data_IF_788829642557
#
_entry.id   IF_788829642557
#
_cell.length_a   1.000
_cell.length_b   1.000
_cell.length_c   1.000
_cell.angle_alpha   90.00
_cell.angle_beta   90.00
_cell.angle_gamma   90.00
#
_symmetry.space_group_name_H-M   'P 1'
#
loop_
_entity.id
_entity.type
_entity.pdbx_description
1 polymer ?
#
# COMPACT_ATOMS: atom_id res chain seq x y z
N UNK A 1 -16.63 -1.31 13.87
CA UNK A 1 -16.56 -1.67 12.25
C UNK A 1 -18.01 -2.48 12.56
N UNK A 2 -18.96 -2.55 11.58
CA UNK A 2 -20.31 -2.93 11.57
C UNK A 2 -20.48 -4.52 11.65
N UNK A 3 -21.54 -5.24 11.66
CA UNK A 3 -21.53 -6.69 11.46
C UNK A 3 -21.62 -7.31 10.23
N UNK A 4 -21.78 -6.46 9.16
CA UNK A 4 -21.62 -6.78 8.47
C UNK A 4 -19.77 -7.35 7.56
N UNK A 5 -19.13 -6.31 8.12
CA UNK A 5 -17.49 -6.49 8.08
C UNK A 5 -17.14 -7.61 9.35
N UNK A 6 -17.93 -7.87 10.08
CA UNK A 6 -18.06 -8.88 11.13
C UNK A 6 -18.06 -10.51 10.55
N UNK A 7 -18.97 -10.68 9.42
CA UNK A 7 -19.77 -11.69 8.78
C UNK A 7 -19.05 -12.25 7.63
N UNK A 8 -18.29 -11.25 6.80
CA UNK A 8 -17.20 -11.61 6.38
C UNK A 8 -15.98 -11.87 6.83
N UNK A 9 -15.38 -10.83 7.69
CA UNK A 9 -14.08 -11.93 8.45
C UNK A 9 -14.51 -13.52 8.98
N UNK A 10 -15.83 -13.73 8.70
CA UNK A 10 -16.40 -14.89 9.52
C UNK A 10 -16.45 -15.92 8.18
N UNK A 11 -17.13 -15.65 6.99
CA UNK A 11 -17.08 -16.72 6.00
C UNK A 11 -16.38 -16.87 5.43
N UNK A 12 -14.56 -15.97 6.01
CA UNK A 12 -13.33 -16.22 5.67
C UNK A 12 -12.95 -17.40 6.40
N UNK A 13 -13.45 -18.42 5.99
CA UNK A 13 -12.70 -19.70 7.09
C UNK A 13 -11.02 -19.92 7.79
N UNK A 14 -10.26 -18.74 7.89
CA UNK A 14 -9.28 -18.59 8.01
C UNK A 14 -8.82 -19.65 9.34
N UNK A 15 -9.67 -19.95 10.15
CA UNK A 15 -9.72 -20.81 11.42
C UNK A 15 -9.25 -22.08 11.02
N UNK A 16 -9.55 -22.51 9.49
CA UNK A 16 -9.44 -23.95 9.20
C UNK A 16 -7.60 -24.10 8.04
N UNK A 17 -7.25 -22.64 8.21
CA UNK A 17 -6.07 -22.73 7.02
C UNK A 17 -4.97 -22.68 8.62
N UNK A 18 -5.17 -22.34 9.75
CA UNK A 18 -4.75 -21.87 11.24
C UNK A 18 -3.58 -23.36 11.46
N UNK A 19 -4.59 -25.24 10.93
CA UNK A 19 -4.02 -25.72 11.63
C UNK A 19 -2.73 -26.47 10.94
N UNK A 20 -1.55 -25.84 11.19
CA UNK A 20 -0.18 -26.79 11.12
C UNK A 20 0.38 -25.77 12.32
N UNK A 21 0.06 -26.25 13.29
CA UNK A 21 0.58 -25.99 14.53
C UNK A 21 2.12 -26.09 14.72
N UNK A 22 3.05 -25.73 14.17
CA UNK A 22 4.34 -26.15 14.37
C UNK A 22 4.74 -26.20 15.82
N UNK A 23 5.26 -26.65 16.77
CA UNK A 23 5.33 -26.31 18.28
C UNK A 23 5.91 -25.18 18.32
N UNK A 24 5.46 -24.76 19.91
CA UNK A 24 5.74 -23.21 20.22
C UNK A 24 7.25 -22.61 20.43
N UNK A 25 7.91 -24.15 20.67
CA UNK A 25 9.26 -23.69 20.36
C UNK A 25 10.01 -23.32 18.89
N UNK A 26 9.76 -23.88 18.41
CA UNK A 26 10.46 -23.92 16.83
C UNK A 26 9.38 -22.62 16.58
N UNK A 27 8.08 -21.86 16.58
CA UNK A 27 8.08 -20.62 16.49
C UNK A 27 8.69 -19.41 17.35
N UNK A 28 9.05 -19.76 18.49
CA UNK A 28 9.95 -18.92 19.48
C UNK A 28 11.02 -18.76 18.72
N UNK A 29 11.94 -19.99 18.32
CA UNK A 29 13.08 -19.66 17.74
C UNK A 29 13.26 -19.15 16.34
N UNK A 30 12.53 -19.28 15.55
CA UNK A 30 12.11 -18.41 14.24
C UNK A 30 11.65 -17.07 14.38
N UNK A 31 10.94 -16.30 15.54
CA UNK A 31 10.95 -15.11 15.90
C UNK A 31 12.37 -14.49 16.09
N UNK A 32 13.08 -15.25 17.48
CA UNK A 32 14.40 -14.95 17.50
C UNK A 32 15.34 -14.49 16.43
N UNK A 33 15.21 -15.50 15.16
CA UNK A 33 16.21 -15.39 14.17
C UNK A 33 15.62 -14.56 13.33
N UNK A 34 14.93 -14.29 13.20
CA UNK A 34 14.29 -13.07 12.09
C UNK A 34 14.55 -11.31 12.87
N UNK A 35 14.63 -11.97 14.72
CA UNK A 35 15.19 -10.34 15.37
C UNK A 35 16.61 -10.25 14.91
N UNK A 36 17.27 -11.22 14.88
CA UNK A 36 18.78 -11.17 14.39
C UNK A 36 19.57 -11.26 13.24
N UNK A 37 18.45 -11.55 12.51
CA UNK A 37 19.37 -12.25 11.18
C UNK A 37 18.53 -11.71 10.11
N UNK A 38 19.20 -10.89 8.99
CA UNK A 38 18.57 -10.78 7.74
C UNK A 38 18.77 -11.53 6.39
N UNK A 39 20.08 -12.82 6.82
CA UNK A 39 20.26 -13.73 5.42
C UNK A 39 21.07 -14.89 5.99
N UNK A 40 20.81 -15.87 5.31
CA UNK A 40 20.60 -16.18 4.05
C UNK A 40 19.11 -15.86 3.52
N UNK A 41 19.02 -15.28 2.45
CA UNK A 41 17.38 -15.19 2.34
C UNK A 41 16.61 -16.42 2.33
N UNK A 42 17.18 -17.52 1.56
CA UNK A 42 16.14 -19.08 1.63
C UNK A 42 16.06 -19.16 3.30
N UNK A 43 16.63 -18.73 4.34
CA UNK A 43 16.21 -19.06 5.78
C UNK A 43 15.38 -17.90 6.08
N UNK A 44 15.59 -16.69 6.07
CA UNK A 44 14.25 -15.41 5.79
C UNK A 44 13.01 -15.85 5.43
N UNK A 45 12.93 -16.44 4.27
CA UNK A 45 11.61 -17.10 3.83
C UNK A 45 11.02 -18.11 4.82
N UNK A 46 11.89 -19.11 4.86
CA UNK A 46 11.38 -20.26 5.44
C UNK A 46 11.23 -19.71 7.53
N UNK A 47 11.91 -18.92 8.10
CA UNK A 47 11.52 -18.16 9.50
C UNK A 47 10.26 -17.73 9.51
N UNK A 48 9.95 -16.94 7.91
CA UNK A 48 9.19 -16.16 7.65
C UNK A 48 7.70 -17.10 7.79
N UNK A 49 7.36 -17.76 7.04
CA UNK A 49 6.48 -19.08 6.57
C UNK A 49 5.87 -19.32 8.39
N UNK A 50 7.38 -19.84 8.92
CA UNK A 50 6.79 -20.68 10.67
C UNK A 50 6.17 -19.21 11.33
N UNK A 51 6.32 -18.53 11.37
CA UNK A 51 5.92 -17.16 12.04
C UNK A 51 4.71 -16.89 11.56
N UNK A 52 4.06 -17.21 10.76
CA UNK A 52 2.82 -16.18 9.95
C UNK A 52 1.71 -16.41 11.28
N UNK A 53 1.32 -17.80 11.63
CA UNK A 53 0.39 -17.13 12.11
C UNK A 53 0.78 -16.35 13.65
N UNK A 54 1.67 -16.34 14.28
CA UNK A 54 2.22 -15.98 14.95
C UNK A 54 2.42 -14.48 14.78
N UNK A 55 2.86 -14.17 13.95
CA UNK A 55 2.72 -12.25 13.76
C UNK A 55 1.60 -11.92 13.49
N UNK A 56 0.57 -12.27 12.66
CA UNK A 56 -0.44 -12.36 12.34
C UNK A 56 -1.01 -11.93 13.97
N UNK A 57 -0.96 -13.04 14.60
CA UNK A 57 -2.25 -12.86 15.77
C UNK A 57 -1.67 -11.59 16.43
N UNK A 58 -0.31 -11.93 16.98
CA UNK A 58 -0.13 -10.32 17.27
C UNK A 58 -0.08 -8.88 16.82
N UNK A 59 0.13 -8.53 15.48
CA UNK A 59 -0.79 -7.39 14.55
C UNK A 59 -1.61 -7.07 14.78
N UNK A 60 -3.05 -8.35 14.91
CA UNK A 60 -4.35 -7.96 15.48
C UNK A 60 -4.78 -7.88 16.76
N UNK A 61 -4.20 -8.55 17.74
CA UNK A 61 -3.82 -8.33 19.35
C UNK A 61 -3.05 -7.07 19.42
N UNK A 62 -2.01 -6.52 19.29
CA UNK A 62 -1.54 -5.42 19.67
C UNK A 62 -1.75 -4.25 18.61
N UNK A 63 -2.09 -3.21 19.33
CA UNK A 63 -2.52 -1.82 18.39
C UNK A 63 -1.13 -1.13 17.83
N UNK A 64 -0.25 -2.47 17.26
CA UNK A 64 1.00 -1.32 16.65
C UNK A 64 0.65 -0.53 15.54
N UNK A 65 1.79 0.64 15.44
CA UNK A 65 2.44 1.21 14.63
C UNK A 65 2.73 0.36 13.22
N UNK A 66 3.21 0.70 12.31
CA UNK A 66 3.41 0.54 10.73
C UNK A 66 5.60 0.70 11.59
N UNK A 67 5.30 1.95 11.94
CA UNK A 67 7.21 1.43 12.58
C UNK A 67 7.33 0.56 13.89
N UNK A 68 6.68 0.41 14.41
CA UNK A 68 6.82 -0.94 15.93
C UNK A 68 7.13 -2.31 14.72
N UNK A 69 6.00 -2.13 13.74
CA UNK A 69 6.06 -3.40 13.21
C UNK A 69 7.76 -3.97 12.50
N UNK A 70 8.47 -2.79 11.75
CA UNK A 70 9.25 -2.70 11.05
C UNK A 70 10.58 -2.45 12.22
N UNK A 71 10.24 -2.20 13.54
CA UNK A 71 11.55 -2.27 14.50
C UNK A 71 11.31 -3.57 15.15
N UNK A 72 10.35 -4.50 15.26
CA UNK A 72 10.03 -5.54 15.52
C UNK A 72 10.74 -6.85 14.50
N UNK A 73 10.19 -6.62 13.35
CA UNK A 73 10.69 -7.26 11.93
C UNK A 73 11.66 -6.60 11.65
N UNK A 74 12.61 -6.56 11.55
CA UNK A 74 13.86 -5.57 11.00
C UNK A 74 14.00 -5.87 9.19
N UNK A 75 14.06 -7.53 9.24
CA UNK A 75 13.67 -8.17 7.76
C UNK A 75 12.82 -7.34 6.96
N UNK A 76 11.39 -6.59 7.29
CA UNK A 76 10.71 -5.63 6.31
C UNK A 76 12.07 -4.64 6.02
N UNK A 77 12.93 -4.27 6.20
CA UNK A 77 13.63 -2.93 5.49
C UNK A 77 14.66 -3.42 4.44
N UNK A 78 14.71 -4.86 4.45
CA UNK A 78 15.37 -5.78 3.24
C UNK A 78 14.79 -5.15 2.04
N UNK A 79 15.36 -4.91 1.04
CA UNK A 79 14.67 -4.22 -0.30
C UNK A 79 14.22 -5.29 -0.88
N UNK A 80 13.67 -6.56 -0.70
CA UNK A 80 13.55 -7.11 -1.52
C UNK A 80 12.10 -7.89 -0.70
N UNK A 81 12.07 -7.33 0.56
CA UNK A 81 10.90 -8.01 1.93
C UNK A 81 9.48 -7.77 1.12
N UNK A 82 9.49 -7.21 -0.02
CA UNK A 82 7.71 -6.49 -0.38
C UNK A 82 7.32 -8.35 -0.42
N UNK A 83 8.32 -9.47 -1.13
CA UNK A 83 8.06 -10.84 -1.31
C UNK A 83 7.51 -11.14 -0.28
N UNK A 84 7.89 -11.44 1.62
CA UNK A 84 7.90 -11.78 2.40
C UNK A 84 6.24 -11.87 2.84
N UNK A 85 5.70 -10.52 2.10
CA UNK A 85 4.35 -9.60 2.45
C UNK A 85 3.19 -10.18 1.13
N UNK A 86 3.76 -10.26 -0.08
CA UNK A 86 3.13 -11.26 -1.27
C UNK A 86 2.90 -12.23 -0.67
N UNK A 87 3.93 -13.25 -0.32
CA UNK A 87 3.91 -14.92 0.43
C UNK A 87 2.49 -14.69 1.39
N UNK A 88 2.48 -13.73 2.68
CA UNK A 88 1.83 -14.18 3.54
C UNK A 88 -0.02 -13.59 2.68
N UNK A 89 0.01 -13.00 1.86
CA UNK A 89 -1.40 -12.73 1.33
C UNK A 89 -1.56 -13.67 0.56
N UNK A 90 -0.63 -14.41 -0.37
CA UNK A 90 -1.04 -15.68 -0.95
C UNK A 90 -1.30 -16.67 0.05
N UNK A 91 -0.81 -16.81 1.26
CA UNK A 91 -0.93 -17.73 2.20
C UNK A 91 -2.79 -17.77 2.77
N UNK A 92 -2.85 -16.53 2.72
CA UNK A 92 -4.25 -15.96 3.61
C UNK A 92 -4.91 -16.10 2.47
N UNK A 93 -4.93 -16.30 1.19
CA UNK A 93 -5.65 -16.37 0.00
C UNK A 93 -6.10 -14.88 -0.23
N UNK A 94 -5.66 -13.43 0.30
CA UNK A 94 -6.24 -12.47 0.16
C UNK A 94 -5.84 -11.49 -1.39
N UNK A 95 -5.37 -12.21 -1.88
CA UNK A 95 -4.61 -11.95 -3.62
C UNK A 95 -5.29 -13.01 -4.11
N UNK A 96 -6.25 -12.06 -5.57
CA UNK A 96 -6.38 -13.18 -6.49
C UNK A 96 -5.20 -12.97 -7.97
N UNK A 97 -5.00 -13.54 -8.79
CA UNK A 97 -4.23 -13.41 -9.91
C UNK A 97 -5.46 -12.21 -10.92
N UNK A 98 -6.09 -12.12 -10.16
CA UNK A 98 -7.04 -10.89 -11.20
C UNK A 98 -7.17 -9.41 -10.74
N UNK A 99 -6.58 -9.17 -9.76
CA UNK A 99 -5.92 -7.84 -9.03
C UNK A 99 -6.59 -6.78 -10.04
N UNK A 100 -6.28 -6.78 -11.13
CA UNK A 100 -6.17 -5.93 -12.07
C UNK A 100 -7.20 -5.54 -12.65
N UNK A 101 -8.05 -6.20 -13.29
CA UNK A 101 -9.29 -6.56 -13.65
C UNK A 101 -10.76 -6.37 -12.73
N UNK A 102 -10.17 -7.02 -11.54
CA UNK A 102 -11.33 -6.44 -9.78
C UNK A 102 -11.19 -4.62 -9.85
N UNK A 103 -9.75 -4.35 -10.12
CA UNK A 103 -9.90 -3.03 -10.18
C UNK A 103 -10.29 -2.02 -11.41
N UNK A 104 -9.95 -2.65 -12.36
CA UNK A 104 -10.97 -1.87 -13.55
C UNK A 104 -12.78 -2.21 -13.32
N UNK A 105 -13.16 -3.06 -12.83
CA UNK A 105 -14.64 -3.68 -12.35
C UNK A 105 -15.14 -2.58 -11.66
N UNK A 106 -14.50 -2.46 -10.55
CA UNK A 106 -14.40 -1.79 -9.52
C UNK A 106 -14.93 -0.18 -10.11
N UNK A 107 -13.47 0.51 -10.27
CA UNK A 107 -13.28 1.47 -11.19
C UNK A 107 -14.55 2.29 -11.59
N UNK A 108 -15.03 1.21 -13.14
CA UNK A 108 -15.95 1.53 -13.80
C UNK A 108 -17.27 1.56 -12.75
N UNK A 109 -17.53 0.72 -11.84
CA UNK A 109 -19.00 0.88 -10.64
C UNK A 109 -18.57 2.33 -10.44
N UNK A 110 -17.73 2.87 -9.50
CA UNK A 110 -17.33 3.88 -9.17
C UNK A 110 -17.82 4.97 -9.54
N UNK A 111 -17.31 4.87 -10.95
CA UNK A 111 -17.66 6.12 -12.08
C UNK A 111 -19.01 6.28 -12.30
N UNK A 112 -20.64 4.95 -12.28
CA UNK A 112 -21.36 5.21 -12.62
C UNK A 112 -22.30 5.62 -11.58
N UNK A 113 -21.51 5.72 -10.35
CA UNK A 113 -22.21 6.41 -8.87
C UNK A 113 -21.63 7.78 -8.91
N UNK A 114 -20.33 7.86 -9.22
CA UNK A 114 -19.61 9.39 -8.62
C UNK A 114 -18.97 9.85 -9.63
N UNK A 115 -20.04 10.32 -11.39
CA UNK A 115 -19.56 10.27 -12.72
C UNK A 115 -18.33 11.69 -12.07
N UNK A 116 -17.62 11.26 -13.00
CA UNK A 116 -16.64 12.58 -13.36
C UNK A 116 -17.36 14.12 -13.26
N UNK A 117 -16.83 14.91 -12.71
CA UNK A 117 -17.08 16.38 -13.26
C UNK A 117 -16.35 17.06 -14.67
N UNK A 118 -16.63 17.63 -15.35
CA UNK A 118 -16.06 18.02 -16.37
C UNK A 118 -15.19 19.31 -16.14
N UNK A 119 -13.79 19.17 -15.91
CA UNK A 119 -12.74 19.86 -15.35
C UNK A 119 -11.57 20.19 -16.39
N UNK A 120 -10.82 21.18 -16.42
CA UNK A 120 -9.56 21.19 -17.08
C UNK A 120 -8.60 19.61 -16.94
N UNK A 121 -8.41 20.00 -15.43
CA UNK A 121 -7.65 18.57 -15.06
C UNK A 121 -7.91 17.06 -15.14
N UNK A 122 -9.59 16.82 -14.81
CA UNK A 122 -9.93 15.43 -14.91
C UNK A 122 -9.63 15.37 -16.49
N UNK A 123 -10.08 16.26 -17.33
CA UNK A 123 -9.95 15.48 -18.99
C UNK A 123 -8.76 15.46 -19.25
N UNK A 124 -7.66 16.70 -19.01
CA UNK A 124 -6.49 16.19 -19.35
C UNK A 124 -5.54 14.69 -18.50
N UNK A 125 -6.60 14.39 -17.30
CA UNK A 125 -5.77 12.41 -17.10
C UNK A 125 -6.86 11.97 -17.85
N UNK A 126 -7.90 11.86 -18.02
CA UNK A 126 -8.07 10.86 -18.85
C UNK A 126 -7.79 11.21 -20.60
N UNK A 127 -7.24 12.30 -20.95
CA UNK A 127 -6.32 12.19 -22.11
C UNK A 127 -5.21 11.12 -21.99
N UNK A 128 -4.41 10.97 -21.08
CA UNK A 128 -3.46 10.01 -20.41
C UNK A 128 -3.96 8.32 -20.83
N UNK A 129 -4.78 8.45 -20.70
CA UNK A 129 -5.60 6.82 -21.18
C UNK A 129 -6.45 6.51 -22.35
N UNK A 130 -6.96 8.11 -22.83
CA UNK A 130 -7.21 7.71 -24.36
C UNK A 130 -6.44 7.56 -25.87
N UNK A 131 -5.08 7.43 -25.24
CA UNK A 131 -4.42 6.87 -26.52
C UNK A 131 -4.33 5.48 -26.67
N UNK A 132 -3.66 5.29 -28.29
CA UNK A 132 -3.46 3.69 -28.65
C UNK A 132 -2.47 2.94 -28.03
N UNK A 133 -3.45 2.39 -27.21
CA UNK A 133 -2.96 0.96 -25.90
C UNK A 133 -2.23 1.47 -25.53
N UNK A 134 -2.76 2.07 -24.31
CA UNK A 134 -2.28 2.16 -23.43
C UNK A 134 -2.29 1.29 -21.86
N UNK A 135 -0.60 1.67 -21.60
CA UNK A 135 -0.46 0.20 -20.25
C UNK A 135 -1.44 0.49 -19.39
N UNK A 136 -1.69 -0.84 -18.83
CA UNK A 136 -2.49 -1.06 -17.81
C UNK A 136 -2.01 -0.28 -16.22
N UNK A 137 -0.87 -0.48 -16.15
CA UNK A 137 -0.17 0.79 -15.62
C UNK A 137 -0.67 2.17 -15.25
N UNK A 138 -0.40 2.60 -16.67
CA UNK A 138 -0.73 4.11 -17.05
C UNK A 138 -2.30 4.36 -16.57
N UNK A 139 -2.80 3.42 -16.65
CA UNK A 139 -4.66 3.05 -16.38
C UNK A 139 -4.90 3.54 -15.43
N UNK A 140 -4.47 2.64 -14.42
CA UNK A 140 -4.58 2.29 -12.92
C UNK A 140 -4.67 3.53 -12.18
N UNK A 141 -2.63 4.28 -12.63
CA UNK A 141 -2.13 5.46 -12.11
C UNK A 141 -3.33 6.52 -12.33
N UNK A 142 -3.87 6.86 -13.51
CA UNK A 142 -5.00 7.80 -13.44
C UNK A 142 -6.08 7.81 -12.92
N UNK A 143 -6.91 6.39 -12.78
CA UNK A 143 -7.73 6.31 -11.95
C UNK A 143 -7.33 6.18 -10.67
N UNK A 144 -6.70 6.35 -9.75
CA UNK A 144 -6.44 6.83 -8.46
C UNK A 144 -5.75 8.13 -8.32
N UNK A 145 -5.52 9.04 -9.76
CA UNK A 145 -5.96 10.45 -9.57
C UNK A 145 -7.05 10.70 -9.60
N UNK A 146 -7.57 10.43 -10.58
CA UNK A 146 -9.27 10.57 -10.62
C UNK A 146 -10.20 10.44 -9.70
N UNK A 147 -10.16 8.87 -8.75
CA UNK A 147 -10.57 9.22 -7.11
C UNK A 147 -10.74 10.27 -6.57
N UNK A 148 -9.64 11.26 -6.40
CA UNK A 148 -9.68 11.96 -5.67
C UNK A 148 -10.96 13.65 -6.32
N UNK A 149 -10.89 13.15 -7.30
CA UNK A 149 -11.93 14.32 -7.99
C UNK A 149 -13.56 13.30 -7.91
N UNK A 150 -13.64 12.08 -8.00
CA UNK A 150 -14.78 11.84 -8.21
C UNK A 150 -15.38 11.42 -6.31
N UNK A 151 -14.67 11.30 -5.44
CA UNK A 151 -15.16 11.61 -3.91
C UNK A 151 -13.88 12.70 -3.19
N UNK A 152 -14.31 13.81 -3.75
CA UNK A 152 -13.65 14.99 -3.06
C UNK A 152 -13.70 14.92 -1.70
N UNK A 153 -12.33 15.34 -0.54
CA UNK A 153 -12.52 15.10 0.59
C UNK A 153 -13.10 16.34 1.10
N UNK A 154 -14.85 15.54 2.15
CA UNK A 154 -15.54 16.36 2.82
C UNK A 154 -15.04 16.92 3.96
N UNK A 155 -14.53 15.75 4.77
CA UNK A 155 -13.94 16.61 6.09
C UNK A 155 -13.62 17.49 6.42
N UNK A 156 -13.23 17.74 8.02
CA UNK A 156 -12.64 18.30 8.05
C UNK A 156 -12.13 17.41 9.65
N UNK A 157 -10.26 17.99 9.80
CA UNK A 157 -9.54 17.06 10.90
C UNK A 157 -9.66 17.95 12.14
N UNK A 158 -9.43 17.85 12.90
CA UNK A 158 -9.00 19.11 13.78
C UNK A 158 -7.10 18.70 14.24
N UNK A 159 -6.40 19.75 13.66
CA UNK A 159 -4.67 19.31 13.95
C UNK A 159 -4.67 20.65 15.20
N UNK A 160 -4.54 20.31 16.23
CA UNK A 160 -3.54 21.19 17.51
C UNK A 160 -4.84 22.21 17.77
N UNK A 161 -5.19 23.01 17.65
CA UNK A 161 -6.12 24.32 17.33
C UNK A 161 -6.97 24.89 16.36
N UNK A 162 -6.72 24.58 15.15
CA UNK A 162 -6.78 24.65 13.84
C UNK A 162 -8.01 23.23 13.29
N UNK A 163 -9.22 23.41 12.29
CA UNK A 163 -9.65 22.90 11.46
C UNK A 163 -9.29 22.91 10.06
N UNK A 164 -8.60 21.81 9.98
CA UNK A 164 -7.69 21.39 8.55
C UNK A 164 -8.71 20.66 7.51
N UNK A 165 -8.79 21.03 6.48
CA UNK A 165 -9.36 20.47 5.32
C UNK A 165 -8.57 20.14 4.05
N UNK A 166 -8.19 19.17 4.20
CA UNK A 166 -7.55 18.26 2.96
C UNK A 166 -8.07 19.00 1.46
N UNK A 167 -7.59 19.47 0.36
CA UNK A 167 -7.56 19.72 -0.94
C UNK A 167 -7.61 18.66 -1.65
N UNK A 168 -8.15 18.53 -2.72
CA UNK A 168 -8.26 17.07 -4.00
C UNK A 168 -6.84 16.76 -4.80
N UNK A 169 -5.68 18.06 -4.28
CA UNK A 169 -4.67 17.55 -5.09
C UNK A 169 -3.83 16.77 -3.55
N UNK A 170 -3.75 17.09 -2.22
CA UNK A 170 -3.42 16.23 -1.00
C UNK A 170 -4.23 14.91 -1.18
N UNK A 171 -5.11 15.07 -1.65
CA UNK A 171 -5.94 13.02 -1.83
C UNK A 171 -4.84 12.59 -2.49
N UNK A 172 -4.62 13.55 -3.66
CA UNK A 172 -3.70 13.02 -4.75
C UNK A 172 -2.48 12.23 -4.70
N UNK A 173 -1.80 13.37 -3.76
CA UNK A 173 -0.72 13.39 -3.42
C UNK A 173 -0.45 12.47 -2.61
N UNK A 174 -1.37 12.37 -1.74
CA UNK A 174 -1.46 11.19 -0.39
C UNK A 174 -1.65 9.36 -0.96
N UNK A 175 -1.88 9.49 -2.12
CA UNK A 175 -1.41 8.16 -3.03
C UNK A 175 -0.48 8.44 -3.67
N UNK A 176 -0.61 8.64 -4.53
CA UNK A 176 0.42 8.56 -5.69
C UNK A 176 0.91 9.98 -6.16
N UNK A 177 2.59 9.90 -5.89
CA UNK A 177 3.70 10.77 -6.22
C UNK A 177 4.45 10.94 -7.44
N UNK A 178 4.36 11.42 -8.40
CA UNK A 178 4.87 11.12 -9.78
C UNK A 178 6.10 11.91 -9.78
N UNK A 179 7.23 11.51 -9.65
CA UNK A 179 8.98 11.60 -10.23
C UNK A 179 9.45 11.65 -11.43
N UNK A 180 9.66 12.31 -11.93
CA UNK A 180 9.80 13.03 -13.66
C UNK A 180 11.15 12.01 -14.11
N UNK A 181 12.28 11.99 -12.90
CA UNK A 181 13.34 11.11 -12.80
C UNK A 181 13.62 10.71 -11.47
N UNK A 182 14.08 9.27 -11.75
CA UNK A 182 15.03 8.55 -10.72
C UNK A 182 15.15 9.34 -9.55
N UNK A 183 16.06 10.47 -9.61
CA UNK A 183 16.75 11.61 -8.68
C UNK A 183 15.72 12.53 -7.72
N UNK A 184 14.49 12.55 -8.36
CA UNK A 184 13.33 13.45 -7.48
C UNK A 184 12.64 12.58 -6.57
N UNK A 185 13.32 10.76 -6.18
CA UNK A 185 12.14 10.44 -5.39
C UNK A 185 12.46 10.87 -3.80
N UNK A 186 14.16 11.11 -3.56
CA UNK A 186 14.73 11.80 -2.38
C UNK A 186 14.18 13.24 -1.89
N UNK A 187 13.52 13.87 -3.06
CA UNK A 187 12.69 15.02 -3.02
C UNK A 187 11.92 14.81 -2.32
N UNK A 188 11.31 14.15 -3.30
CA UNK A 188 9.45 13.85 -2.91
C UNK A 188 9.82 13.14 -1.60
N UNK A 189 10.22 12.28 -1.02
CA UNK A 189 10.18 11.63 0.20
C UNK A 189 10.17 12.90 1.60
N UNK A 190 11.44 13.73 1.52
CA UNK A 190 11.70 14.41 2.04
C UNK A 190 10.74 16.03 2.38
N UNK A 191 9.91 16.21 1.31
CA UNK A 191 9.10 17.09 1.29
C UNK A 191 7.87 16.33 2.02
N UNK A 192 7.29 15.20 1.89
CA UNK A 192 6.83 14.33 2.28
C UNK A 192 6.68 14.46 3.76
N UNK A 193 8.00 14.05 4.41
CA UNK A 193 8.60 14.07 5.69
C UNK A 193 8.32 15.49 6.49
N UNK A 194 8.96 16.05 5.69
CA UNK A 194 8.33 17.58 6.25
C UNK A 194 6.91 18.40 6.33
N UNK A 195 6.35 17.50 5.37
CA UNK A 195 4.89 17.89 5.09
C UNK A 195 3.99 17.31 6.55
N UNK A 196 4.32 16.15 6.80
CA UNK A 196 3.96 15.09 7.79
C UNK A 196 4.26 15.97 9.20
N UNK A 197 5.50 16.15 9.47
CA UNK A 197 5.45 16.70 10.68
C UNK A 197 5.00 18.34 10.93
N UNK A 198 4.86 19.29 9.76
CA UNK A 198 4.73 20.46 9.77
C UNK A 198 2.98 20.13 10.44
N UNK A 199 2.60 19.37 10.15
CA UNK A 199 0.98 19.18 10.15
C UNK A 199 1.17 18.01 12.13
N UNK A 200 1.89 18.07 12.31
CA UNK A 200 1.78 17.01 13.14
C UNK A 200 1.34 15.38 13.19
N UNK A 201 1.30 15.06 12.05
CA UNK A 201 1.07 14.08 11.09
C UNK A 201 2.21 12.46 11.16
N UNK A 202 1.51 11.35 11.25
CA UNK A 202 2.18 9.92 10.28
C UNK A 202 2.47 10.47 9.50
N UNK A 203 3.38 9.39 8.89
CA UNK A 203 3.63 9.47 7.14
C UNK A 203 2.62 7.99 6.67
N UNK A 204 1.29 8.29 6.07
CA UNK A 204 1.20 6.80 5.92
C UNK A 204 1.68 6.11 4.84
N UNK A 205 1.74 4.97 4.32
CA UNK A 205 2.65 4.27 3.17
C UNK A 205 1.70 4.85 1.86
N UNK A 206 2.61 4.73 0.60
CA UNK A 206 2.38 5.78 -0.69
C UNK A 206 3.27 5.63 -1.65
N UNK A 207 2.53 5.87 -2.73
CA UNK A 207 3.46 5.14 -3.91
C UNK A 207 4.21 6.21 -4.89
N UNK A 208 5.40 5.95 -5.05
CA UNK A 208 6.08 6.75 -6.28
C UNK A 208 6.33 5.99 -7.38
N UNK A 209 5.43 6.68 -8.76
CA UNK A 209 5.87 6.74 -9.99
C UNK A 209 6.82 7.20 -10.69
N UNK A 210 7.80 6.66 -11.45
CA UNK A 210 9.02 7.17 -12.11
C UNK A 210 8.45 7.27 -13.84
N UNK A 211 8.58 8.34 -14.19
CA UNK A 211 9.02 8.59 -15.86
C UNK A 211 8.97 9.81 -16.40
N UNK A 212 8.88 10.20 -17.42
CA UNK A 212 8.59 11.61 -18.01
C UNK A 212 7.30 11.95 -17.95
N UNK A 213 6.53 11.24 -18.00
CA UNK A 213 5.15 11.76 -17.99
C UNK A 213 4.48 10.89 -17.61
N UNK A 214 3.18 10.95 -17.01
CA UNK A 214 2.55 9.65 -16.57
C UNK A 214 1.83 7.98 -17.55
N UNK A 215 2.21 8.62 -18.86
CA UNK A 215 1.92 7.62 -19.62
C UNK A 215 3.47 7.07 -20.45
N UNK A 216 4.42 7.04 -19.77
CA UNK A 216 5.87 6.52 -19.48
C UNK A 216 6.43 6.67 -18.81
N UNK A 217 5.72 5.86 -17.49
CA UNK A 217 6.18 5.31 -16.19
C UNK A 217 6.88 3.99 -16.11
N UNK A 218 7.76 4.10 -15.90
CA UNK A 218 8.70 2.78 -15.97
C UNK A 218 9.33 3.06 -14.89
N UNK A 219 8.78 3.43 -13.54
CA UNK A 219 9.76 2.72 -12.26
C UNK A 219 8.43 3.38 -11.55
N UNK A 220 8.29 2.10 -10.43
CA UNK A 220 7.16 1.64 -9.38
C UNK A 220 7.67 1.64 -7.98
N UNK A 221 7.54 2.55 -7.03
CA UNK A 221 8.14 2.31 -5.94
C UNK A 221 6.97 2.70 -4.48
N UNK A 222 6.76 1.85 -3.67
CA UNK A 222 6.03 1.83 -2.48
C UNK A 222 7.03 1.96 -1.41
N UNK A 223 6.43 3.36 -0.77
CA UNK A 223 7.39 3.86 0.14
C UNK A 223 6.50 4.02 1.48
N UNK A 224 7.53 3.01 2.31
CA UNK A 224 6.53 2.94 4.02
C UNK A 224 7.35 3.10 5.15
N UNK A 225 7.42 4.01 5.72
CA UNK A 225 8.48 5.08 6.62
C UNK A 225 9.55 5.78 6.14
N UNK A 226 11.39 5.14 6.05
CA UNK A 226 12.57 4.90 5.52
C UNK A 226 12.50 3.99 4.22
N UNK A 227 11.97 3.34 4.43
CA UNK A 227 12.00 2.10 3.41
C UNK A 227 11.33 1.91 1.92
N UNK A 228 12.05 1.91 0.63
CA UNK A 228 11.29 2.65 -0.32
C UNK A 228 11.74 0.96 -1.26
N UNK A 229 10.39 -0.26 -1.35
CA UNK A 229 10.64 -1.13 -2.09
C UNK A 229 10.37 -0.79 -3.87
N UNK A 230 11.50 -1.37 -4.60
CA UNK A 230 10.77 -1.09 -6.20
C UNK A 230 10.09 -2.84 -6.32
N UNK A 231 9.01 -2.17 -6.96
CA UNK A 231 8.39 -3.03 -7.51
C UNK A 231 8.15 -3.31 -9.10
N UNK A 232 7.46 -4.32 -10.13
CA UNK A 232 7.32 -4.83 -10.97
C UNK A 232 6.43 -3.90 -11.87
N UNK A 233 5.30 -3.55 -11.06
CA UNK A 233 4.10 -3.01 -11.43
C UNK A 233 3.29 -2.67 -10.59
N UNK A 234 1.72 -1.72 -10.76
CA UNK A 234 1.33 -0.94 -9.76
C UNK A 234 0.12 -1.93 -9.08
N UNK A 235 0.09 -2.78 -9.52
CA UNK A 235 -0.50 -4.38 -9.11
C UNK A 235 0.44 -5.59 -8.91
#
# INVERSE_FOLDING_TARGET
MDNYSKELLKSWDLDILIKHFEDDATIHDSVLWLQNNLSPWSLVENHWKITLAYRRNKIQSENKSIAEIFSQWPVLKHPTAYTLIDEDFKFLNLTSEDCINRWFQFFSKIEEICPLKDEKVTNELHSVIETDNPTDDAKVIVQFLLLSHMIPPKGRIRLKQDHYKSSISECKDSIILHAKVPGDISRIQEEKIKRACRLGLTIQPYLIVVGPTLREVNGFYVSIDKVLYQVSTMF
#
